data_IF_653471213315
#
_entry.id   IF_653471213315
#
_cell.length_a   1.000
_cell.length_b   1.000
_cell.length_c   1.000
_cell.angle_alpha   90.00
_cell.angle_beta   90.00
_cell.angle_gamma   90.00
#
_symmetry.space_group_name_H-M   'P 1'
#
loop_
_entity.id
_entity.type
_entity.pdbx_description
1 polymer ?
#
# COMPACT_ATOMS: atom_id res chain seq x y z
N UNK A 1 -26.78 -3.38 -12.90
CA UNK A 1 -25.94 -4.42 -12.04
C UNK A 1 -24.83 -3.56 -12.51
N UNK A 2 -24.54 -3.30 -11.17
CA UNK A 2 -23.08 -2.82 -10.80
C UNK A 2 -22.49 -3.91 -9.89
N UNK A 3 -21.79 -4.64 -9.99
CA UNK A 3 -20.88 -5.34 -8.70
C UNK A 3 -19.74 -4.54 -7.75
N UNK A 4 -20.89 -4.18 -6.76
CA UNK A 4 -20.21 -4.08 -5.72
C UNK A 4 -19.13 -4.87 -5.18
N UNK A 5 -18.22 -4.44 -5.63
CA UNK A 5 -16.40 -4.69 -4.67
C UNK A 5 -16.82 -5.25 -3.17
N UNK A 6 -17.43 -6.29 -3.00
CA UNK A 6 -17.05 -6.87 -1.50
C UNK A 6 -15.68 -6.47 -1.03
N UNK A 7 -15.00 -5.29 -0.84
CA UNK A 7 -14.01 -4.72 -0.33
C UNK A 7 -14.73 -5.03 0.82
N UNK A 8 -14.42 -6.13 1.86
CA UNK A 8 -14.14 -6.11 3.16
C UNK A 8 -14.48 -5.17 3.83
N UNK A 9 -15.99 -6.11 4.66
CA UNK A 9 -16.72 -6.51 5.72
C UNK A 9 -16.06 -6.13 6.89
N UNK A 10 -14.76 -6.55 7.16
CA UNK A 10 -14.67 -6.63 8.25
C UNK A 10 -13.27 -6.13 8.91
N UNK A 11 -13.59 -4.68 8.56
CA UNK A 11 -12.52 -3.49 9.40
C UNK A 11 -11.29 -3.57 9.25
N UNK A 12 -10.36 -4.35 8.45
CA UNK A 12 -9.06 -4.43 8.21
C UNK A 12 -8.76 -3.23 7.22
N UNK A 13 -7.63 -3.13 7.50
CA UNK A 13 -6.95 -1.39 6.10
C UNK A 13 -7.54 -2.15 5.07
N UNK A 14 -7.86 -0.91 4.31
CA UNK A 14 -8.23 -1.09 2.77
C UNK A 14 -7.01 -0.53 2.37
N UNK A 15 -6.44 -1.27 1.16
CA UNK A 15 -5.67 -0.08 0.18
C UNK A 15 -5.64 1.51 0.21
N UNK A 16 -6.70 1.49 0.69
CA UNK A 16 -7.26 3.32 0.10
C UNK A 16 -6.83 4.20 1.54
N UNK A 17 -6.87 3.33 2.76
CA UNK A 17 -6.08 3.79 4.20
C UNK A 17 -4.37 4.26 3.50
N UNK A 18 -3.73 3.33 3.41
CA UNK A 18 -2.55 3.72 3.07
C UNK A 18 -2.53 5.25 2.32
N UNK A 19 -1.08 5.61 2.67
CA UNK A 19 -0.89 6.90 2.36
C UNK A 19 1.02 7.16 2.75
N UNK A 20 1.19 7.94 1.96
CA UNK A 20 2.70 8.45 2.45
C UNK A 20 2.77 10.01 3.20
N UNK A 21 3.47 9.78 4.51
CA UNK A 21 3.52 10.80 5.50
C UNK A 21 4.94 11.52 4.56
N UNK A 22 4.58 11.97 4.23
CA UNK A 22 5.45 13.30 3.26
C UNK A 22 5.94 13.13 1.57
N UNK A 23 6.00 14.06 1.05
CA UNK A 23 6.64 14.00 -0.05
C UNK A 23 8.01 14.40 -0.01
N UNK A 24 8.68 13.75 0.06
CA UNK A 24 10.22 13.68 -0.17
C UNK A 24 10.45 14.34 -1.42
N UNK A 25 11.74 15.75 -1.34
CA UNK A 25 11.70 16.92 -2.13
C UNK A 25 11.71 16.12 -3.80
N UNK A 26 12.16 14.68 -3.95
CA UNK A 26 12.77 13.99 -5.17
C UNK A 26 12.09 13.47 -5.68
N UNK A 27 11.19 12.46 -4.49
CA UNK A 27 9.49 11.71 -5.51
C UNK A 27 8.53 12.42 -5.97
N UNK A 28 8.88 12.54 -7.57
CA UNK A 28 7.44 12.68 -8.10
C UNK A 28 6.46 12.01 -8.67
N UNK A 29 6.54 10.85 -7.85
CA UNK A 29 5.35 9.93 -8.48
C UNK A 29 4.20 10.33 -7.26
N UNK A 30 3.13 9.54 -7.67
CA UNK A 30 1.48 9.78 -7.04
C UNK A 30 1.25 8.52 -6.43
N UNK A 31 0.89 8.73 -4.74
CA UNK A 31 0.30 7.61 -3.85
C UNK A 31 -0.62 7.25 -4.47
N UNK A 32 -1.57 7.38 -5.94
CA UNK A 32 -2.88 6.29 -6.69
C UNK A 32 -1.55 5.54 -7.45
N UNK A 33 -0.87 5.97 -8.11
CA UNK A 33 0.44 4.80 -8.71
C UNK A 33 0.65 3.54 -7.57
N UNK A 34 1.06 4.11 -6.23
CA UNK A 34 1.46 2.63 -5.52
C UNK A 34 0.25 2.08 -5.05
N UNK A 35 -0.66 2.89 -4.65
CA UNK A 35 -2.11 2.30 -4.53
C UNK A 35 -2.61 1.36 -5.61
N UNK A 36 -2.49 1.83 -7.00
CA UNK A 36 -2.96 1.08 -8.25
C UNK A 36 -1.81 -0.49 -8.43
N UNK A 37 -0.26 -0.44 -8.02
CA UNK A 37 0.47 -1.29 -7.54
C UNK A 37 0.29 -2.41 -6.67
N UNK A 38 -0.13 -2.15 -5.81
CA UNK A 38 -0.79 -2.48 -4.56
C UNK A 38 -1.99 -3.42 -4.60
N UNK A 39 -2.94 -2.79 -5.20
CA UNK A 39 -4.14 -3.80 -5.74
C UNK A 39 -3.96 -4.47 -6.58
N UNK A 40 -3.17 -4.73 -7.90
CA UNK A 40 -2.52 -5.12 -8.51
C UNK A 40 -1.75 -7.03 -8.14
N UNK A 41 -1.12 -6.29 -7.35
CA UNK A 41 -0.35 -7.31 -6.52
C UNK A 41 -1.33 -8.16 -5.63
N UNK A 42 -2.24 -7.68 -5.04
CA UNK A 42 -3.31 -8.48 -4.03
C UNK A 42 -4.39 -9.06 -4.89
N UNK A 43 -4.73 -8.86 -6.14
CA UNK A 43 -5.54 -9.61 -7.03
C UNK A 43 -4.43 -10.45 -7.38
N UNK A 44 -3.46 -10.29 -7.74
CA UNK A 44 -2.54 -11.68 -8.52
C UNK A 44 -2.26 -13.04 -7.15
N UNK A 45 -2.29 -12.45 -6.30
CA UNK A 45 -2.12 -12.92 -4.91
C UNK A 45 -3.31 -13.62 -4.69
N UNK A 46 -4.62 -12.87 -4.95
CA UNK A 46 -5.93 -13.86 -4.74
C UNK A 46 -6.39 -14.68 -6.00
N UNK A 47 -5.41 -14.86 -6.96
CA UNK A 47 -5.47 -15.56 -8.16
C UNK A 47 -5.16 -16.72 -8.13
N UNK A 48 -4.05 -16.88 -7.28
CA UNK A 48 -2.63 -17.94 -6.87
C UNK A 48 -3.03 -18.82 -5.63
N UNK A 49 -3.45 -17.94 -4.78
CA UNK A 49 -3.81 -18.73 -3.37
C UNK A 49 -5.04 -18.88 -2.92
N UNK A 50 -6.23 -18.13 -3.53
CA UNK A 50 -7.27 -18.47 -3.66
C UNK A 50 -7.89 -17.72 -2.50
N UNK A 51 -7.31 -17.23 -1.97
CA UNK A 51 -7.63 -16.29 -0.55
C UNK A 51 -6.99 -15.06 -0.29
N UNK A 52 -7.86 -14.07 0.51
CA UNK A 52 -7.14 -12.63 0.60
C UNK A 52 -6.20 -12.85 1.46
N UNK A 53 -5.57 -11.09 1.40
CA UNK A 53 -4.07 -10.70 1.98
C UNK A 53 -4.85 -10.80 3.58
N UNK A 54 -3.73 -11.09 4.63
CA UNK A 54 -4.47 -10.58 5.81
C UNK A 54 -3.61 -9.34 6.27
N UNK A 55 -4.27 -8.66 7.39
CA UNK A 55 -3.66 -7.38 7.63
C UNK A 55 -1.71 -7.08 7.84
N UNK A 56 -1.32 -8.11 8.19
CA UNK A 56 0.06 -7.98 8.19
C UNK A 56 0.82 -8.35 7.11
N UNK A 57 0.36 -9.25 5.88
CA UNK A 57 0.61 -9.31 4.43
C UNK A 57 0.40 -7.90 3.60
N UNK A 58 -0.59 -7.32 4.15
CA UNK A 58 -1.23 -6.06 3.33
C UNK A 58 -0.15 -5.11 3.85
N UNK A 59 -0.01 -5.17 5.19
CA UNK A 59 1.37 -4.10 5.28
C UNK A 59 2.58 -4.67 4.59
N UNK A 60 2.68 -5.46 4.58
CA UNK A 60 4.36 -5.98 4.08
C UNK A 60 4.00 -5.95 2.66
N UNK A 61 3.04 -5.86 1.94
CA UNK A 61 2.98 -5.85 0.39
C UNK A 61 2.94 -4.25 0.24
N UNK A 62 2.68 -3.36 0.72
CA UNK A 62 2.67 -1.71 1.43
C UNK A 62 4.00 -1.32 1.19
N UNK A 63 5.05 -1.86 2.00
CA UNK A 63 6.38 -1.43 2.59
C UNK A 63 7.28 -1.78 1.01
N UNK A 64 6.51 -3.30 0.38
CA UNK A 64 7.41 -3.56 -0.55
C UNK A 64 7.05 -2.80 -2.43
N UNK A 65 5.86 -2.38 -2.29
CA UNK A 65 5.36 -1.74 -3.27
C UNK A 65 6.12 -0.52 -3.22
N UNK A 66 6.00 0.54 -1.85
CA UNK A 66 6.89 1.63 -1.53
C UNK A 66 8.39 1.55 -2.13
N UNK A 67 9.35 -0.03 -1.93
CA UNK A 67 10.59 0.37 -1.77
C UNK A 67 10.92 0.13 -3.43
N UNK A 68 9.56 -0.59 -4.24
CA UNK A 68 9.58 -1.02 -5.48
C UNK A 68 10.29 0.15 -6.28
N UNK A 69 8.89 1.35 -5.95
CA UNK A 69 8.90 2.62 -6.30
C UNK A 69 9.62 3.12 -6.26
N UNK A 70 10.86 3.48 -5.49
CA UNK A 70 12.15 4.25 -5.25
C UNK A 70 11.68 5.64 -3.96
N UNK A 71 10.60 5.04 -3.14
CA UNK A 71 10.04 5.93 -2.19
C UNK A 71 11.28 6.22 -1.18
N UNK A 72 11.73 7.37 -1.35
CA UNK A 72 12.79 8.08 -0.24
C UNK A 72 12.08 7.37 1.27
N UNK A 73 13.48 7.14 1.65
CA UNK A 73 13.22 6.45 3.45
C UNK A 73 12.82 7.12 4.56
N UNK A 74 13.13 8.41 4.06
CA UNK A 74 12.81 9.72 5.09
C UNK A 74 11.45 9.91 4.61
N UNK A 75 10.76 9.76 3.48
CA UNK A 75 9.30 9.15 3.29
C UNK A 75 8.62 8.59 4.17
N UNK A 76 8.83 7.37 4.23
CA UNK A 76 8.57 6.14 5.26
C UNK A 76 8.55 6.27 6.63
N UNK A 77 9.05 7.19 6.79
CA UNK A 77 9.31 7.55 8.40
C UNK A 77 9.10 9.22 8.79
N UNK A 78 8.17 9.39 9.62
CA UNK A 78 8.16 10.85 10.57
C UNK A 78 9.35 11.26 10.64
N UNK A 79 9.75 12.62 10.09
CA UNK A 79 10.96 13.16 10.27
C UNK A 79 11.49 13.39 12.06
N UNK A 80 10.31 13.13 12.97
CA UNK A 80 10.50 13.14 14.45
C UNK A 80 11.31 11.81 14.77
N UNK A 81 11.22 10.87 14.12
CA UNK A 81 11.09 9.08 14.56
C UNK A 81 12.51 9.29 13.61
N UNK A 82 13.77 9.71 12.88
CA UNK A 82 14.55 10.17 12.26
C UNK A 82 15.95 10.39 12.92
N UNK A 83 15.51 11.43 14.20
CA UNK A 83 16.26 11.75 15.22
C UNK A 83 16.35 11.37 16.75
N UNK A 84 15.69 9.65 16.87
CA UNK A 84 16.08 9.00 18.08
C UNK A 84 17.19 8.46 17.39
#
# INVERSE_FOLDING_TARGET
MSTTNAANDNGGPSIEMFHLTGKGPFWNQSNDTLRATARQCALKFYESEGRLLDDREMLLLWVAVQRWHGVPEHSLMPEEMRRQ
#
